data_IF_477943860514
#
_entry.id   IF_477943860514
#
_cell.length_a   1.000
_cell.length_b   1.000
_cell.length_c   1.000
_cell.angle_alpha   90.00
_cell.angle_beta   90.00
_cell.angle_gamma   90.00
#
_symmetry.space_group_name_H-M   'P 1'
#
loop_
_entity.id
_entity.type
_entity.pdbx_description
1 polymer ?
#
# COMPACT_ATOMS: atom_id res chain seq x y z
N UNK A 1 18.95 -30.38 74.09
CA UNK A 1 18.12 -31.17 74.02
C UNK A 1 16.98 -29.63 74.13
N UNK A 2 15.56 -29.75 73.04
CA UNK A 2 15.04 -28.42 72.77
C UNK A 2 14.27 -27.87 73.84
N UNK A 3 13.90 -26.33 73.64
CA UNK A 3 12.92 -25.39 73.87
C UNK A 3 13.07 -24.67 74.80
N UNK A 4 13.50 -23.58 74.94
CA UNK A 4 12.11 -22.28 74.66
C UNK A 4 12.42 -20.87 74.92
N UNK A 5 12.16 -20.60 73.23
CA UNK A 5 11.58 -19.57 73.48
C UNK A 5 10.88 -18.29 74.56
N UNK A 6 10.95 -16.96 74.23
CA UNK A 6 10.52 -15.89 74.08
C UNK A 6 9.94 -14.51 74.93
N UNK A 7 10.21 -13.41 73.97
CA UNK A 7 10.17 -12.20 74.17
C UNK A 7 10.65 -11.44 75.53
N UNK A 8 11.18 -10.08 75.44
CA UNK A 8 10.85 -8.91 74.19
C UNK A 8 11.59 -7.83 74.29
N UNK A 9 12.13 -6.84 73.33
CA UNK A 9 11.32 -5.20 73.64
C UNK A 9 11.23 -4.91 72.34
N UNK A 10 10.76 -3.46 71.71
CA UNK A 10 10.53 -3.03 70.76
C UNK A 10 11.86 -1.89 70.96
N UNK A 11 12.29 -1.46 69.45
CA UNK A 11 12.51 -0.22 69.54
C UNK A 11 12.58 0.35 67.99
N UNK A 12 12.22 1.48 67.32
CA UNK A 12 11.82 1.75 66.36
C UNK A 12 12.63 1.87 65.35
N UNK A 13 12.62 1.69 63.89
CA UNK A 13 13.27 1.98 62.78
C UNK A 13 12.60 2.64 61.56
N UNK A 14 12.52 3.96 61.73
CA UNK A 14 11.39 4.52 60.59
C UNK A 14 11.95 4.28 59.08
N UNK A 15 11.29 3.18 58.23
CA UNK A 15 11.79 3.43 56.94
C UNK A 15 10.77 4.71 56.43
N UNK A 16 11.54 5.61 55.24
CA UNK A 16 10.86 6.42 54.81
C UNK A 16 10.28 5.73 53.37
N UNK A 17 8.89 4.83 53.02
CA UNK A 17 8.53 4.83 52.24
C UNK A 17 8.26 5.61 50.92
N UNK A 18 9.91 5.43 50.09
CA UNK A 18 9.62 6.07 48.72
C UNK A 18 8.79 5.73 47.71
N UNK A 19 7.55 6.47 47.79
CA UNK A 19 6.77 6.45 46.85
C UNK A 19 7.02 6.55 45.56
N UNK A 20 7.34 5.96 44.58
CA UNK A 20 7.97 6.12 43.40
C UNK A 20 6.73 6.51 42.40
N UNK A 21 6.22 7.39 42.27
CA UNK A 21 4.84 7.83 41.73
C UNK A 21 5.39 7.76 39.89
N UNK A 22 5.01 6.42 39.17
CA UNK A 22 4.88 6.41 38.42
C UNK A 22 3.93 7.07 37.62
N UNK A 23 4.47 8.50 37.07
CA UNK A 23 4.05 9.25 35.76
C UNK A 23 3.76 8.40 34.76
N UNK A 24 2.95 7.51 34.23
CA UNK A 24 2.24 6.67 33.30
C UNK A 24 1.68 7.89 32.51
N UNK A 25 2.77 8.62 31.85
CA UNK A 25 2.08 9.46 30.73
C UNK A 25 1.19 8.57 30.04
N UNK A 26 -0.37 8.20 30.24
CA UNK A 26 -1.29 8.36 29.60
C UNK A 26 -1.37 9.13 28.19
N UNK A 27 -0.57 9.16 27.59
CA UNK A 27 -0.64 9.45 26.04
C UNK A 27 -2.11 8.74 25.85
N UNK A 28 -2.90 9.61 25.64
CA UNK A 28 -4.27 9.30 25.09
C UNK A 28 -3.54 8.46 23.52
N UNK A 29 -3.61 7.53 23.22
CA UNK A 29 -3.42 7.08 21.93
C UNK A 29 -4.61 6.65 20.93
N UNK A 30 -4.93 8.03 20.43
CA UNK A 30 -6.13 7.93 19.43
C UNK A 30 -6.25 6.80 18.98
N UNK A 31 -7.32 6.12 18.81
CA UNK A 31 -7.75 4.76 18.78
C UNK A 31 -7.73 5.12 16.53
N UNK A 32 -7.15 3.91 15.75
CA UNK A 32 -7.91 4.14 14.43
C UNK A 32 -9.49 4.77 14.19
N UNK A 33 -9.52 5.19 13.62
CA UNK A 33 -11.15 5.90 12.98
C UNK A 33 -11.48 4.87 11.79
N UNK A 34 -12.24 4.18 11.95
CA UNK A 34 -12.96 3.47 10.48
C UNK A 34 -13.05 4.41 9.36
N UNK A 35 -12.53 4.02 8.37
CA UNK A 35 -12.84 4.63 7.11
C UNK A 35 -14.23 4.62 6.73
N UNK A 36 -14.52 5.24 5.40
CA UNK A 36 -15.84 5.30 5.08
C UNK A 36 -15.45 4.36 3.91
N UNK A 37 -16.58 3.40 3.92
CA UNK A 37 -16.09 2.04 3.06
C UNK A 37 -17.44 2.40 2.32
N UNK A 38 -17.30 2.49 0.89
CA UNK A 38 -18.84 2.84 -0.39
C UNK A 38 -18.39 0.92 -0.84
N UNK A 39 -19.57 -0.10 -0.36
CA UNK A 39 -19.52 -0.88 -1.39
C UNK A 39 -20.54 -0.95 -2.46
N UNK A 40 -19.27 -0.29 -3.79
CA UNK A 40 -19.99 0.11 -4.99
C UNK A 40 -20.65 -1.08 -5.66
N UNK A 41 -20.02 -1.97 -5.53
CA UNK A 41 -20.24 -3.54 -6.17
C UNK A 41 -21.13 -4.26 -5.66
N UNK A 42 -21.33 -4.31 -4.36
CA UNK A 42 -23.15 -4.93 -4.02
C UNK A 42 -24.02 -4.20 -4.62
N UNK A 43 -23.86 -2.42 -4.56
CA UNK A 43 -25.48 -1.74 -5.30
C UNK A 43 -25.76 -1.70 -6.44
N UNK A 44 -24.32 -1.99 -6.70
CA UNK A 44 -24.79 -2.27 -8.58
C UNK A 44 -25.64 -3.64 -8.79
N UNK A 45 -25.22 -4.57 -8.17
CA UNK A 45 -25.33 -6.13 -8.17
C UNK A 45 -26.99 -6.29 -7.62
N UNK A 46 -27.07 -5.55 -6.46
CA UNK A 46 -28.64 -5.16 -6.55
C UNK A 46 -29.39 -4.80 -7.48
N UNK A 47 -28.89 -3.88 -8.33
CA UNK A 47 -30.01 -3.15 -9.17
C UNK A 47 -30.74 -4.36 -10.15
N UNK A 48 -29.78 -5.86 -10.46
CA UNK A 48 -29.47 -6.40 -11.60
C UNK A 48 -30.98 -6.91 -11.63
N UNK A 49 -31.53 -7.10 -10.57
CA UNK A 49 -33.32 -7.50 -10.38
C UNK A 49 -34.20 -6.63 -11.11
N UNK A 50 -33.66 -5.30 -10.66
CA UNK A 50 -35.18 -4.58 -11.39
C UNK A 50 -34.90 -3.95 -12.47
N UNK A 51 -33.26 -4.25 -13.29
CA UNK A 51 -32.97 -3.91 -14.51
C UNK A 51 -32.30 -2.26 -14.59
N UNK A 52 -30.93 -2.13 -14.77
CA UNK A 52 -29.80 -0.60 -15.09
C UNK A 52 -30.57 0.17 -15.83
N UNK A 53 -31.03 1.44 -15.77
CA UNK A 53 -31.27 2.01 -16.46
C UNK A 53 -30.63 3.21 -16.89
N UNK A 54 -30.88 4.25 -17.29
CA UNK A 54 -30.18 5.97 -17.43
C UNK A 54 -30.72 6.70 -16.72
N UNK A 55 -31.34 6.26 -15.44
CA UNK A 55 -32.06 7.01 -14.18
C UNK A 55 -30.87 6.19 -13.33
N UNK A 56 -30.35 5.20 -13.03
CA UNK A 56 -29.05 4.96 -12.38
C UNK A 56 -27.83 5.18 -12.28
N UNK A 57 -27.78 5.51 -13.72
CA UNK A 57 -26.71 6.31 -14.17
C UNK A 57 -26.76 7.47 -14.03
N UNK A 58 -27.95 8.19 -13.71
CA UNK A 58 -28.16 9.71 -12.78
C UNK A 58 -27.55 9.53 -11.57
N UNK A 59 -28.24 8.72 -11.34
CA UNK A 59 -28.19 8.40 -9.29
C UNK A 59 -26.57 8.17 -9.12
N UNK A 60 -25.99 7.57 -9.74
CA UNK A 60 -24.29 7.34 -9.08
C UNK A 60 -23.53 8.45 -9.90
N UNK A 61 -23.88 8.91 -10.66
CA UNK A 61 -23.32 10.38 -10.97
C UNK A 61 -23.53 11.60 -9.80
N UNK A 62 -24.85 11.34 -9.07
CA UNK A 62 -25.17 12.29 -8.07
C UNK A 62 -24.66 12.07 -6.99
N UNK A 63 -24.39 10.70 -6.46
CA UNK A 63 -23.76 10.41 -5.83
C UNK A 63 -22.71 9.55 -5.17
N UNK A 64 -22.05 9.83 -6.45
CA UNK A 64 -20.72 9.34 -6.18
C UNK A 64 -19.90 9.91 -7.09
N UNK A 65 -20.17 11.41 -7.67
CA UNK A 65 -19.75 12.29 -8.79
C UNK A 65 -18.23 11.45 -9.50
N UNK A 66 -17.16 11.86 -8.68
CA UNK A 66 -15.91 11.84 -9.17
C UNK A 66 -15.59 9.80 -9.30
N UNK A 67 -15.85 9.28 -8.32
CA UNK A 67 -15.70 8.07 -8.62
C UNK A 67 -16.29 7.55 -9.70
N UNK A 68 -17.44 7.37 -9.74
CA UNK A 68 -18.16 7.17 -10.81
C UNK A 68 -17.82 7.35 -12.44
N UNK A 69 -17.86 8.51 -12.18
CA UNK A 69 -17.15 9.17 -13.51
C UNK A 69 -15.73 8.45 -14.09
N UNK A 70 -14.54 8.48 -13.19
CA UNK A 70 -13.83 7.61 -13.21
C UNK A 70 -13.57 5.83 -13.58
N UNK A 71 -14.94 5.32 -12.36
CA UNK A 71 -15.23 3.95 -12.46
C UNK A 71 -15.70 3.56 -13.80
N UNK A 72 -16.69 4.75 -14.60
CA UNK A 72 -17.28 4.82 -15.83
C UNK A 72 -16.25 5.19 -17.25
N UNK A 73 -15.66 5.66 -17.16
CA UNK A 73 -14.73 6.49 -18.77
C UNK A 73 -13.54 5.91 -18.27
N UNK A 74 -12.67 5.61 -17.10
CA UNK A 74 -11.33 5.27 -17.43
C UNK A 74 -11.35 3.63 -16.90
N UNK A 75 -12.25 3.07 -16.59
CA UNK A 75 -11.56 1.74 -15.71
C UNK A 75 -12.99 0.97 -16.74
N UNK A 76 -13.66 1.00 -17.04
CA UNK A 76 -15.33 0.72 -18.32
C UNK A 76 -14.77 0.82 -19.43
N UNK A 77 -13.80 2.21 -19.67
CA UNK A 77 -13.43 2.44 -21.11
C UNK A 77 -14.37 3.10 -22.15
N UNK A 78 -15.49 3.35 -21.17
CA UNK A 78 -16.52 4.14 -21.94
C UNK A 78 -15.79 5.67 -22.15
N UNK A 79 -14.62 6.12 -22.26
CA UNK A 79 -14.41 7.29 -22.70
C UNK A 79 -14.39 7.52 -24.47
N UNK A 80 -14.11 6.25 -24.82
CA UNK A 80 -13.80 6.34 -26.43
C UNK A 80 -14.90 6.24 -27.15
N UNK A 81 -16.00 6.22 -26.38
CA UNK A 81 -17.47 6.28 -26.76
C UNK A 81 -18.34 7.51 -26.29
N UNK A 82 -17.84 8.62 -26.09
CA UNK A 82 -17.87 10.08 -25.93
C UNK A 82 -19.70 9.99 -26.39
N UNK A 83 -20.23 10.00 -27.63
CA UNK A 83 -21.48 9.81 -27.96
C UNK A 83 -22.54 9.34 -27.98
N UNK A 84 -21.98 8.25 -27.07
CA UNK A 84 -23.57 6.84 -26.58
C UNK A 84 -24.08 7.80 -25.94
N UNK A 85 -25.52 7.39 -25.90
CA UNK A 85 -25.95 7.87 -24.93
C UNK A 85 -26.33 7.41 -23.35
N UNK A 86 -26.97 8.05 -22.46
CA UNK A 86 -26.84 7.55 -21.08
C UNK A 86 -27.99 5.73 -20.76
N UNK A 87 -28.58 5.73 -21.90
CA UNK A 87 -29.56 4.65 -22.54
C UNK A 87 -28.78 3.77 -23.01
N UNK A 88 -28.22 4.09 -23.84
CA UNK A 88 -26.98 3.27 -24.34
C UNK A 88 -26.05 2.75 -23.70
N UNK A 89 -25.11 3.63 -22.82
CA UNK A 89 -24.56 2.95 -21.50
C UNK A 89 -25.43 1.91 -20.45
N UNK A 90 -26.30 2.35 -20.26
CA UNK A 90 -27.41 1.24 -19.37
C UNK A 90 -27.56 0.26 -19.89
N UNK A 91 -27.56 0.13 -21.24
CA UNK A 91 -27.77 -1.21 -22.05
C UNK A 91 -26.66 -2.31 -21.73
N UNK A 92 -25.22 -1.60 -22.06
CA UNK A 92 -24.16 -2.17 -21.68
C UNK A 92 -24.25 -2.62 -20.50
N UNK A 93 -24.27 -1.39 -19.81
CA UNK A 93 -24.11 -2.25 -18.03
C UNK A 93 -25.14 -3.14 -17.87
N UNK A 94 -25.85 -2.94 -18.13
CA UNK A 94 -27.42 -4.06 -17.68
C UNK A 94 -26.58 -5.63 -18.82
N UNK A 95 -25.94 -5.73 -19.78
CA UNK A 95 -25.92 -7.07 -20.17
C UNK A 95 -24.90 -7.66 -19.59
N UNK A 96 -23.31 -6.32 -18.98
CA UNK A 96 -22.53 -6.72 -18.64
C UNK A 96 -22.66 -7.04 -17.36
N UNK A 97 -23.62 -6.68 -16.27
CA UNK A 97 -24.27 -6.95 -14.95
C UNK A 97 -24.01 -8.83 -14.90
N UNK A 98 -25.48 -8.88 -16.27
CA UNK A 98 -25.95 -10.39 -16.27
C UNK A 98 -25.04 -11.18 -16.71
N UNK A 99 -23.91 -10.44 -17.74
CA UNK A 99 -22.71 -11.80 -17.79
C UNK A 99 -21.94 -11.99 -16.60
N UNK A 100 -21.98 -10.88 -15.83
CA UNK A 100 -20.97 -11.26 -14.69
C UNK A 100 -21.72 -11.68 -12.95
N UNK A 101 -22.89 -12.44 -13.41
CA UNK A 101 -23.64 -12.73 -12.29
C UNK A 101 -22.48 -13.91 -11.43
N UNK A 102 -21.76 -14.89 -11.65
CA UNK A 102 -20.85 -15.66 -11.34
C UNK A 102 -19.84 -14.98 -10.65
N UNK A 103 -19.39 -14.00 -11.13
CA UNK A 103 -18.49 -13.28 -10.51
C UNK A 103 -18.78 -12.59 -9.16
N UNK A 104 -20.48 -12.27 -9.57
CA UNK A 104 -21.06 -11.13 -8.30
C UNK A 104 -20.90 -12.23 -6.76
N UNK A 105 -21.39 -13.40 -7.10
CA UNK A 105 -21.68 -14.60 -6.29
C UNK A 105 -20.01 -15.25 -5.74
N UNK A 106 -19.59 -15.42 -6.41
CA UNK A 106 -17.84 -15.62 -6.21
C UNK A 106 -17.31 -14.32 -4.93
N UNK A 107 -17.73 -12.80 -5.29
CA UNK A 107 -16.83 -11.94 -4.78
C UNK A 107 -18.12 -11.92 -2.74
N UNK A 108 -18.90 -12.30 -3.62
CA UNK A 108 -19.86 -11.61 -2.08
C UNK A 108 -19.93 -12.63 -0.81
N UNK A 109 -19.57 -14.29 -1.53
CA UNK A 109 -19.05 -15.46 -0.54
C UNK A 109 -17.90 -15.33 -0.03
N UNK A 110 -16.70 -14.53 -1.05
CA UNK A 110 -15.04 -14.60 -0.69
C UNK A 110 -15.08 -13.29 0.36
N UNK A 111 -15.96 -12.09 0.09
CA UNK A 111 -15.73 -10.84 1.27
C UNK A 111 -16.85 -10.93 2.20
N UNK A 112 -17.67 -11.94 2.57
CA UNK A 112 -17.88 -12.21 3.62
C UNK A 112 -16.78 -12.83 4.90
N UNK A 113 -16.32 -13.40 4.24
CA UNK A 113 -14.94 -14.13 5.33
C UNK A 113 -13.77 -12.80 5.34
N UNK A 114 -13.33 -13.10 3.93
CA UNK A 114 -11.94 -11.98 3.67
C UNK A 114 -12.02 -10.63 3.81
N UNK A 115 -12.13 -10.01 4.95
CA UNK A 115 -12.77 -8.57 5.29
C UNK A 115 -11.36 -8.32 6.62
N UNK A 116 -10.62 -8.38 6.64
CA UNK A 116 -9.33 -8.40 7.58
C UNK A 116 -8.60 -7.07 7.85
N UNK A 117 -8.58 -7.00 5.95
CA UNK A 117 -7.43 -5.87 5.35
C UNK A 117 -8.45 -4.51 5.51
N UNK A 118 -9.63 -4.61 5.93
CA UNK A 118 -10.20 -3.15 6.39
C UNK A 118 -9.57 -2.62 7.76
N UNK A 119 -9.71 -3.48 8.25
CA UNK A 119 -9.09 -3.18 10.39
C UNK A 119 -7.50 -2.57 9.72
N UNK A 120 -6.92 -3.37 8.83
CA UNK A 120 -5.35 -3.16 8.77
C UNK A 120 -4.97 -1.89 7.95
N UNK A 121 -5.81 -1.46 6.40
CA UNK A 121 -5.96 -0.26 6.08
C UNK A 121 -6.68 0.57 7.13
N UNK A 122 -7.31 0.94 8.12
CA UNK A 122 -7.75 1.61 8.94
C UNK A 122 -6.96 2.12 9.71
N UNK A 123 -6.01 1.30 10.05
CA UNK A 123 -4.78 1.52 10.93
C UNK A 123 -3.55 1.94 9.85
N UNK A 124 -3.07 1.25 9.15
CA UNK A 124 -2.34 2.17 8.15
C UNK A 124 -2.39 3.61 7.64
N UNK A 125 -3.68 3.87 7.65
CA UNK A 125 -4.11 5.49 6.64
C UNK A 125 -4.14 6.51 8.22
N UNK A 126 -4.60 5.81 9.91
CA UNK A 126 -4.24 6.53 10.67
C UNK A 126 -2.47 6.95 11.13
N UNK A 127 -1.88 5.95 10.91
CA UNK A 127 -0.77 5.89 11.14
C UNK A 127 -0.03 7.06 10.37
N UNK A 128 -0.41 6.81 8.75
CA UNK A 128 -0.06 7.63 7.80
C UNK A 128 -0.58 9.29 8.04
N UNK A 129 -1.77 9.66 8.37
CA UNK A 129 -1.89 10.78 9.21
C UNK A 129 -1.46 11.12 10.32
N UNK A 130 -1.03 10.49 11.13
CA UNK A 130 -0.12 10.73 12.18
C UNK A 130 1.40 11.33 12.01
N UNK A 131 2.10 10.76 11.05
CA UNK A 131 3.34 11.05 10.45
C UNK A 131 3.52 11.73 9.43
N UNK A 132 2.17 12.33 8.74
CA UNK A 132 1.88 13.31 7.33
C UNK A 132 0.80 13.99 7.88
N UNK A 133 0.79 14.91 8.63
CA UNK A 133 -0.58 15.26 9.11
C UNK A 133 -1.19 16.08 8.22
N UNK A 134 -1.00 16.23 6.89
CA UNK A 134 -1.31 16.94 5.50
C UNK A 134 -2.23 15.91 4.46
N UNK A 135 -2.12 14.42 5.02
CA UNK A 135 -2.91 13.02 4.51
C UNK A 135 -4.19 13.51 4.44
N UNK A 136 -4.79 13.83 3.67
CA UNK A 136 -6.15 13.85 3.60
C UNK A 136 -7.18 12.55 4.69
N UNK A 137 -8.65 13.02 4.72
CA UNK A 137 -9.58 11.82 4.92
C UNK A 137 -9.40 11.12 3.60
N UNK A 138 -9.91 9.68 3.71
CA UNK A 138 -10.21 8.76 2.86
C UNK A 138 -11.49 8.14 2.35
N UNK A 139 -11.77 7.67 1.44
CA UNK A 139 -13.30 7.04 1.02
C UNK A 139 -12.66 6.00 0.26
N UNK A 140 -13.58 4.80 0.51
CA UNK A 140 -12.87 2.94 -0.31
C UNK A 140 -13.77 3.13 -0.69
N UNK A 141 -13.40 2.41 -2.35
CA UNK A 141 -14.80 2.11 -3.17
C UNK A 141 -13.97 0.80 -3.59
N UNK A 142 -15.18 -0.05 -3.21
CA UNK A 142 -15.12 -1.24 -4.42
C UNK A 142 -15.66 -1.27 -5.94
N UNK A 143 -15.05 -2.01 -6.62
CA UNK A 143 -15.70 -1.73 -8.20
C UNK A 143 -15.17 -3.13 -8.81
N UNK A 144 -15.52 -3.32 -10.07
CA UNK A 144 -15.00 -4.29 -10.91
C UNK A 144 -14.45 -3.68 -11.78
N UNK A 145 -13.25 -4.06 -12.46
CA UNK A 145 -12.52 -3.82 -13.53
C UNK A 145 -12.92 -4.98 -14.85
N UNK A 146 -13.34 -5.50 -14.77
CA UNK A 146 -13.51 -6.82 -15.47
C UNK A 146 -12.12 -7.26 -16.08
N UNK A 147 -11.29 -7.31 -14.95
CA UNK A 147 -9.79 -8.39 -15.56
C UNK A 147 -9.04 -7.40 -15.36
N UNK A 148 -9.39 -6.14 -16.11
CA UNK A 148 -8.36 -5.59 -16.91
C UNK A 148 -7.13 -4.79 -15.74
N UNK A 149 -6.11 -4.73 -16.31
CA UNK A 149 -4.95 -3.94 -15.43
C UNK A 149 -5.10 -2.56 -14.64
N UNK A 150 -6.40 -2.48 -13.94
CA UNK A 150 -7.18 -1.51 -13.59
C UNK A 150 -7.22 -2.18 -11.41
N UNK A 151 -6.14 -2.83 -10.69
CA UNK A 151 -6.13 -3.48 -9.78
C UNK A 151 -7.11 -2.45 -8.65
N UNK A 152 -6.36 -0.99 -8.87
CA UNK A 152 -6.66 -0.09 -7.94
C UNK A 152 -6.71 1.39 -8.63
N UNK A 153 -7.29 2.53 -8.28
CA UNK A 153 -7.20 3.91 -8.44
C UNK A 153 -7.22 4.76 -6.99
N UNK A 154 -6.43 5.97 -7.39
CA UNK A 154 -6.59 6.43 -6.30
C UNK A 154 -6.77 7.92 -7.01
N UNK A 155 -7.75 8.79 -6.48
CA UNK A 155 -7.86 10.66 -6.86
C UNK A 155 -7.85 10.90 -5.46
N UNK A 156 -7.44 12.50 -5.49
CA UNK A 156 -7.26 13.48 -4.27
C UNK A 156 -8.34 14.87 -4.96
N UNK A 157 -9.21 14.36 -4.40
CA UNK A 157 -10.21 16.59 -4.42
C UNK A 157 -9.93 17.46 -3.63
N UNK A 158 -9.74 18.57 -3.96
CA UNK A 158 -10.19 19.87 -3.48
C UNK A 158 -11.04 20.31 -3.41
N UNK A 159 -12.31 20.49 -2.22
CA UNK A 159 -12.98 21.13 -2.12
C UNK A 159 -13.25 22.78 -2.31
N UNK A 160 -13.06 23.45 -3.02
CA UNK A 160 -12.63 24.88 -2.81
C UNK A 160 -13.96 25.55 -2.07
N UNK A 161 -14.85 25.29 -1.12
CA UNK A 161 -16.00 25.77 -0.42
C UNK A 161 -14.85 25.78 1.24
N UNK A 162 -14.89 24.11 1.22
CA UNK A 162 -14.96 23.70 2.80
C UNK A 162 -13.33 24.06 2.90
N UNK A 163 -12.50 24.33 1.58
CA UNK A 163 -11.06 24.08 1.42
C UNK A 163 -10.35 23.17 2.22
N UNK A 164 -10.95 21.64 1.81
CA UNK A 164 -10.45 20.31 2.25
C UNK A 164 -10.26 19.71 1.50
N UNK A 165 -8.99 18.85 0.97
CA UNK A 165 -8.88 17.27 0.57
C UNK A 165 -9.86 16.40 0.58
N UNK A 166 -10.23 15.30 0.22
CA UNK A 166 -10.30 14.03 0.30
C UNK A 166 -9.89 13.12 -0.99
N UNK A 167 -9.49 11.98 -0.39
CA UNK A 167 -9.29 11.28 -0.93
C UNK A 167 -10.01 9.74 -1.41
N UNK A 168 -10.49 9.78 -2.98
CA UNK A 168 -10.78 8.30 -3.19
C UNK A 168 -9.66 7.16 -3.45
N UNK A 169 -9.96 6.31 -2.79
CA UNK A 169 -8.97 4.78 -2.58
C UNK A 169 -9.91 3.78 -3.13
N UNK A 170 -9.51 3.59 -4.05
CA UNK A 170 -10.66 2.67 -5.11
C UNK A 170 -9.88 1.25 -5.29
N UNK A 171 -10.36 -0.29 -5.48
CA UNK A 171 -9.90 -1.46 -5.42
C UNK A 171 -10.93 -1.88 -6.49
N UNK A 172 -10.80 -3.03 -7.43
CA UNK A 172 -11.20 -3.98 -8.02
C UNK A 172 -11.47 -5.49 -7.25
N UNK A 173 -12.49 -5.36 -7.00
CA UNK A 173 -12.75 -6.81 -5.87
C UNK A 173 -12.47 -7.98 -6.77
N UNK A 174 -12.88 -8.14 -8.37
CA UNK A 174 -12.41 -9.45 -8.62
C UNK A 174 -10.63 -9.59 -8.93
N UNK A 175 -9.82 -8.31 -8.71
CA UNK A 175 -8.10 -8.89 -8.79
C UNK A 175 -8.01 -8.84 -7.13
N UNK A 176 -8.77 -9.48 -6.65
CA UNK A 176 -8.28 -9.51 -5.06
C UNK A 176 -8.36 -11.10 -4.53
N UNK A 177 -9.04 -11.92 -5.52
CA UNK A 177 -9.74 -13.39 -5.34
C UNK A 177 -8.61 -14.83 -5.16
N UNK A 178 -7.01 -14.39 -4.91
CA UNK A 178 -6.57 -15.09 -5.18
C UNK A 178 -6.86 -17.07 -4.51
N UNK A 179 -7.41 -16.98 -4.07
CA UNK A 179 -7.70 -18.23 -3.60
C UNK A 179 -9.11 -18.94 -3.67
N UNK A 180 -10.20 -18.29 -4.87
CA UNK A 180 -11.44 -18.70 -4.21
C UNK A 180 -11.45 -18.32 -6.11
N UNK A 181 -11.41 -18.08 -7.16
CA UNK A 181 -10.91 -17.73 -8.41
C UNK A 181 -10.06 -18.60 -9.51
N UNK A 182 -10.24 -19.78 -9.69
CA UNK A 182 -9.76 -20.99 -10.63
C UNK A 182 -9.45 -19.91 -11.63
N UNK A 183 -10.59 -18.97 -12.43
CA UNK A 183 -10.84 -18.61 -13.62
C UNK A 183 -8.79 -17.91 -14.11
N UNK A 184 -8.25 -16.85 -12.90
CA UNK A 184 -7.20 -16.33 -12.98
C UNK A 184 -6.10 -17.27 -13.95
N UNK A 185 -5.66 -18.87 -13.71
CA UNK A 185 -5.60 -19.34 -14.74
C UNK A 185 -5.64 -19.38 -16.53
N UNK A 186 -7.50 -18.82 -16.52
CA UNK A 186 -7.71 -18.87 -17.83
C UNK A 186 -7.37 -17.22 -18.73
N UNK A 187 -6.93 -16.66 -17.63
CA UNK A 187 -6.44 -15.30 -17.98
C UNK A 187 -5.20 -14.55 -18.35
N UNK A 188 -4.45 -15.61 -18.15
CA UNK A 188 -2.81 -15.66 -18.90
C UNK A 188 -2.03 -14.63 -18.26
N UNK A 189 -2.75 -14.14 -17.30
CA UNK A 189 -2.50 -13.34 -16.38
C UNK A 189 -0.57 -13.29 -16.17
N UNK A 190 0.47 -12.59 -15.83
CA UNK A 190 1.84 -12.86 -15.73
C UNK A 190 2.10 -13.45 -14.21
N UNK A 191 2.64 -14.66 -13.98
CA UNK A 191 2.62 -15.49 -12.68
C UNK A 191 3.49 -14.14 -11.47
N UNK A 192 3.59 -13.04 -11.58
CA UNK A 192 3.80 -12.11 -10.55
C UNK A 192 2.64 -11.71 -10.49
N UNK A 193 1.91 -11.30 -10.78
CA UNK A 193 0.94 -10.90 -10.65
C UNK A 193 -0.21 -11.74 -9.05
N UNK A 194 0.29 -12.90 -9.14
CA UNK A 194 -0.58 -13.65 -7.56
C UNK A 194 0.22 -13.40 -6.57
N UNK A 195 1.55 -12.45 -7.00
CA UNK A 195 2.14 -11.41 -5.24
C UNK A 195 1.14 -10.99 -4.37
N UNK A 196 0.06 -10.09 -5.47
CA UNK A 196 -0.57 -8.92 -5.07
C UNK A 196 -2.09 -9.16 -5.37
N UNK A 197 -2.60 -10.21 -5.29
CA UNK A 197 -3.85 -10.53 -5.65
C UNK A 197 -4.86 -11.47 -4.67
N UNK A 198 -4.08 -11.48 -3.32
CA UNK A 198 -4.69 -11.81 -2.20
C UNK A 198 -5.38 -10.68 -1.73
N UNK A 199 -6.44 -11.17 -0.93
CA UNK A 199 -7.48 -10.13 -0.63
C UNK A 199 -6.39 -9.30 1.14
N UNK A 200 -5.33 -10.05 1.69
CA UNK A 200 -4.64 -9.20 2.13
C UNK A 200 -3.47 -8.46 1.88
N UNK A 201 -3.76 -8.04 0.54
CA UNK A 201 -2.85 -6.85 -0.79
C UNK A 201 -3.89 -5.46 -0.81
N UNK A 202 -5.03 -5.99 -0.50
CA UNK A 202 -6.28 -4.53 -0.72
C UNK A 202 -5.41 -3.39 -0.25
N UNK A 203 -5.17 -3.88 1.29
CA UNK A 203 -5.11 -2.40 2.11
C UNK A 203 -3.22 -1.60 1.71
N UNK A 204 -2.37 -2.80 1.56
CA UNK A 204 -0.84 -2.03 1.17
C UNK A 204 -1.02 -1.85 -0.21
N UNK A 205 -1.88 -2.20 -1.23
CA UNK A 205 -1.73 -1.73 -2.71
C UNK A 205 -2.47 -0.45 -2.56
N UNK A 206 -3.55 -0.06 -1.85
CA UNK A 206 -4.34 1.10 -1.73
C UNK A 206 -3.43 2.17 -1.11
N UNK A 207 -2.47 1.65 0.14
CA UNK A 207 -1.80 3.19 0.60
C UNK A 207 -0.51 2.95 -0.20
N UNK A 208 0.55 2.32 -1.00
CA UNK A 208 1.37 2.10 -2.23
C UNK A 208 0.96 3.31 -2.92
N UNK A 209 -0.17 2.68 -3.83
CA UNK A 209 -0.90 3.58 -4.98
C UNK A 209 -0.80 5.02 -4.49
N UNK A 210 -1.68 5.67 -3.13
CA UNK A 210 -1.71 6.85 -2.19
C UNK A 210 -0.42 7.04 -2.40
N UNK A 211 0.46 6.50 -1.58
CA UNK A 211 1.96 7.32 -1.41
C UNK A 211 2.77 7.54 -2.98
N UNK A 212 2.57 6.81 -3.87
CA UNK A 212 2.72 6.94 -5.25
C UNK A 212 2.49 8.11 -5.90
N UNK A 213 1.21 8.26 -5.88
CA UNK A 213 0.49 9.45 -6.68
C UNK A 213 0.33 10.53 -6.03
N UNK A 214 0.53 10.78 -5.13
CA UNK A 214 0.99 11.55 -4.21
C UNK A 214 2.14 12.43 -4.40
N UNK A 215 3.16 11.60 -4.06
CA UNK A 215 4.34 12.38 -4.03
C UNK A 215 5.50 12.32 -5.39
N UNK A 216 4.50 11.55 -6.28
CA UNK A 216 5.41 11.39 -7.90
C UNK A 216 5.35 12.46 -8.37
N UNK A 217 4.79 13.45 -8.40
CA UNK A 217 4.98 15.37 -8.75
C UNK A 217 5.67 15.89 -8.24
N UNK A 218 5.97 15.70 -7.16
CA UNK A 218 7.25 16.38 -6.35
C UNK A 218 8.60 16.15 -6.78
N UNK A 219 8.87 14.84 -7.12
CA UNK A 219 9.99 14.18 -7.30
C UNK A 219 10.81 13.67 -8.70
N UNK A 220 11.72 14.32 -8.99
CA UNK A 220 12.71 13.96 -10.29
C UNK A 220 13.05 12.52 -9.85
N UNK A 221 12.50 11.87 -10.77
CA UNK A 221 13.15 10.59 -11.24
C UNK A 221 13.90 10.21 -12.58
N UNK A 222 15.03 11.34 -13.01
CA UNK A 222 15.95 11.24 -13.94
C UNK A 222 16.99 10.22 -14.15
N UNK A 223 17.41 9.82 -12.66
CA UNK A 223 18.73 8.89 -13.11
C UNK A 223 18.33 7.28 -11.98
N UNK A 224 19.42 6.47 -11.69
CA UNK A 224 19.16 5.09 -11.36
C UNK A 224 19.10 5.72 -9.55
N UNK A 225 19.53 6.25 -9.40
CA UNK A 225 19.62 6.52 -7.55
C UNK A 225 18.28 7.47 -7.02
N UNK A 226 17.99 8.43 -8.47
CA UNK A 226 16.45 8.88 -7.78
C UNK A 226 15.27 8.63 -7.76
N UNK A 227 15.41 6.93 -9.22
CA UNK A 227 14.13 5.83 -8.80
C UNK A 227 14.82 5.15 -7.74
N UNK A 228 15.84 4.89 -7.15
CA UNK A 228 16.03 3.69 -5.85
C UNK A 228 15.47 4.64 -5.07
N UNK A 229 15.77 5.74 -4.57
CA UNK A 229 15.36 6.41 -3.26
C UNK A 229 13.95 6.85 -3.66
N UNK A 230 13.07 7.10 -4.83
CA UNK A 230 11.86 7.92 -4.30
C UNK A 230 10.73 6.19 -4.28
N UNK A 231 11.31 5.01 -4.73
CA UNK A 231 10.83 4.10 -4.27
C UNK A 231 11.51 2.92 -3.18
N UNK A 232 12.31 3.36 -2.23
CA UNK A 232 12.49 3.22 -0.83
C UNK A 232 12.25 4.03 -0.30
N UNK A 233 11.75 5.21 -0.44
CA UNK A 233 10.35 5.64 0.29
C UNK A 233 9.33 5.37 0.52
N UNK A 234 8.90 4.85 -0.33
CA UNK A 234 7.45 4.13 -0.54
C UNK A 234 7.98 3.00 0.19
N UNK A 235 8.57 1.79 -0.43
CA UNK A 235 8.83 0.83 0.52
C UNK A 235 9.19 0.90 2.53
N UNK A 236 9.60 2.49 2.53
CA UNK A 236 9.81 2.24 3.88
C UNK A 236 8.64 2.94 4.15
N UNK A 237 7.98 3.71 3.66
CA UNK A 237 6.71 3.96 3.91
C UNK A 237 5.83 2.87 4.56
N UNK A 238 5.55 1.47 3.81
CA UNK A 238 4.97 1.01 3.60
C UNK A 238 5.23 -0.52 4.86
N UNK A 239 6.65 -0.50 4.95
CA UNK A 239 7.11 -1.44 6.04
C UNK A 239 6.65 -0.33 7.78
N UNK A 240 7.01 1.00 7.66
CA UNK A 240 6.66 1.80 8.56
C UNK A 240 5.06 1.88 8.98
N UNK A 241 4.14 2.13 8.30
CA UNK A 241 2.73 2.32 8.29
C UNK A 241 2.09 1.23 8.86
N UNK A 242 2.72 -0.21 8.79
CA UNK A 242 1.81 -1.58 8.83
C UNK A 242 3.22 -2.23 9.77
N UNK A 243 3.23 -2.00 10.79
CA UNK A 243 4.34 -2.02 11.71
C UNK A 243 3.73 -4.27 12.28
N UNK A 244 2.83 -4.46 12.34
CA UNK A 244 2.74 -5.51 12.67
C UNK A 244 2.63 -6.62 11.40
N UNK A 245 2.56 -6.36 10.51
CA UNK A 245 3.08 -7.37 9.50
C UNK A 245 4.96 -7.22 9.02
N UNK A 246 5.15 -8.79 8.21
CA UNK A 246 6.50 -8.87 7.60
C UNK A 246 6.55 -8.17 6.65
N UNK A 247 7.83 -7.67 6.59
CA UNK A 247 8.13 -6.78 5.51
C UNK A 247 7.80 -7.86 4.10
N UNK A 248 8.65 -8.41 4.01
CA UNK A 248 8.63 -9.64 2.61
C UNK A 248 7.01 -9.87 2.50
N UNK A 249 5.91 -9.93 3.50
CA UNK A 249 4.58 -10.29 2.95
C UNK A 249 3.81 -8.67 2.67
N UNK A 250 3.93 -7.50 2.96
CA UNK A 250 3.96 -6.47 2.53
C UNK A 250 4.36 -6.26 1.00
N UNK A 251 5.75 -6.72 0.54
CA UNK A 251 6.37 -6.00 -0.52
C UNK A 251 6.04 -6.97 -1.32
N UNK A 252 5.20 -8.15 -1.34
CA UNK A 252 4.65 -9.29 -2.00
C UNK A 252 6.02 -10.75 -2.67
N UNK A 253 6.91 -10.49 -1.66
CA UNK A 253 8.05 -11.44 -1.44
C UNK A 253 7.81 -12.59 -0.61
N UNK A 254 7.63 -13.95 -0.63
CA UNK A 254 8.65 -15.08 -0.24
C UNK A 254 9.56 -14.63 1.44
N UNK A 255 9.56 -15.35 2.58
CA UNK A 255 11.07 -15.22 3.10
C UNK A 255 12.05 -15.64 2.67
N UNK A 256 12.26 -16.38 1.60
CA UNK A 256 13.48 -16.86 1.12
C UNK A 256 13.95 -15.70 0.11
N UNK A 257 12.97 -15.22 -0.54
CA UNK A 257 13.46 -14.15 -1.48
C UNK A 257 14.33 -12.88 -0.85
N UNK A 258 13.34 -12.60 0.37
CA UNK A 258 13.64 -12.01 1.31
C UNK A 258 14.70 -11.94 1.70
N UNK A 259 15.22 -12.93 2.69
CA UNK A 259 16.40 -13.52 3.25
C UNK A 259 17.82 -13.32 1.91
N UNK A 260 17.33 -14.21 0.85
CA UNK A 260 18.52 -13.51 -0.04
C UNK A 260 18.57 -12.34 -0.52
N UNK A 261 18.32 -11.67 -0.79
CA UNK A 261 18.07 -10.24 -0.52
C UNK A 261 18.49 -9.16 0.44
N UNK A 262 18.83 -9.53 1.68
CA UNK A 262 19.44 -9.29 3.09
C UNK A 262 20.71 -9.97 2.85
N UNK A 263 20.83 -11.15 2.56
CA UNK A 263 22.30 -11.60 2.40
C UNK A 263 23.18 -11.30 1.61
N UNK A 264 22.42 -11.00 0.40
CA UNK A 264 23.05 -10.06 -1.36
C UNK A 264 23.61 -9.07 -0.76
N UNK A 265 22.74 -8.18 0.48
CA UNK A 265 22.72 -6.94 0.12
C UNK A 265 24.31 -6.17 -0.30
N UNK A 266 24.91 -6.57 -0.23
CA UNK A 266 26.48 -6.15 -0.13
C UNK A 266 26.87 -6.39 -1.41
N UNK A 267 26.27 -7.17 -2.81
CA UNK A 267 26.96 -7.67 -3.45
C UNK A 267 25.96 -7.19 -4.93
N UNK A 268 24.75 -7.07 -4.10
CA UNK A 268 23.77 -6.13 -5.22
C UNK A 268 24.64 -4.63 -5.21
N UNK A 269 24.67 -3.90 -4.24
CA UNK A 269 25.13 -2.78 -3.63
C UNK A 269 26.85 -2.39 -4.78
N UNK A 270 27.28 -3.59 -4.26
CA UNK A 270 28.42 -3.88 -5.63
C UNK A 270 28.40 -3.97 -6.97
N UNK A 271 27.73 -4.77 -7.55
CA UNK A 271 26.68 -4.45 -8.83
C UNK A 271 26.65 -3.34 -9.11
N UNK A 272 26.09 -2.45 -8.73
CA UNK A 272 25.77 -1.03 -9.03
C UNK A 272 27.26 -0.40 -9.33
N UNK A 273 27.88 -0.57 -8.56
CA UNK A 273 29.18 0.45 -8.64
C UNK A 273 29.70 -0.22 -9.77
N UNK A 274 30.44 -1.63 -9.79
CA UNK A 274 31.31 -1.87 -10.68
C UNK A 274 30.81 -1.81 -11.97
N UNK A 275 29.99 -1.64 -12.27
CA UNK A 275 28.98 -1.14 -13.91
C UNK A 275 28.72 0.13 -13.70
N UNK A 276 28.94 1.30 -13.03
CA UNK A 276 29.24 2.65 -12.73
C UNK A 276 27.52 3.16 -13.01
N UNK A 277 26.53 1.76 -12.56
CA UNK A 277 25.18 2.66 -13.14
C UNK A 277 24.33 2.92 -12.28
N UNK A 278 24.86 3.26 -10.94
CA UNK A 278 24.22 4.10 -9.89
C UNK A 278 23.85 5.74 -10.72
N UNK A 279 24.57 6.01 -10.42
CA UNK A 279 24.43 7.75 -11.21
C UNK A 279 24.04 7.48 -12.41
N UNK A 280 23.80 6.75 -13.52
CA UNK A 280 23.52 6.24 -14.85
C UNK A 280 21.75 7.37 -14.94
N UNK A 281 21.69 8.25 -16.09
CA UNK A 281 20.54 8.70 -16.50
C UNK A 281 20.02 7.96 -17.48
N UNK A 282 20.30 6.99 -17.68
CA UNK A 282 20.07 6.48 -19.52
C UNK A 282 19.16 5.45 -18.53
N UNK A 283 17.98 5.27 -19.23
CA UNK A 283 16.69 4.45 -18.64
C UNK A 283 17.00 2.68 -18.65
N UNK A 284 17.38 2.41 -19.66
CA UNK A 284 17.56 1.34 -20.44
C UNK A 284 19.26 0.31 -19.81
N UNK A 285 19.84 1.30 -18.67
CA UNK A 285 20.73 0.99 -17.67
C UNK A 285 20.41 0.09 -16.46
N UNK A 286 18.97 0.75 -16.07
CA UNK A 286 18.72 0.42 -14.63
C UNK A 286 17.48 -0.09 -14.73
N UNK A 287 16.44 -0.01 -15.59
CA UNK A 287 15.20 -0.54 -15.80
C UNK A 287 14.75 -1.93 -15.30
N UNK A 288 15.67 -2.59 -15.52
CA UNK A 288 15.68 -4.36 -15.29
C UNK A 288 15.55 -4.31 -13.45
N UNK A 289 16.26 -3.17 -13.11
CA UNK A 289 16.13 -3.54 -11.53
C UNK A 289 14.90 -2.96 -11.01
N UNK A 290 13.99 -2.36 -11.64
CA UNK A 290 12.49 -1.75 -11.06
C UNK A 290 11.29 -2.70 -11.43
N UNK A 291 11.42 -3.46 -12.42
CA UNK A 291 10.67 -4.58 -13.22
C UNK A 291 10.02 -5.10 -12.44
N UNK A 292 8.78 -5.19 -12.50
CA UNK A 292 7.92 -6.29 -11.81
C UNK A 292 8.29 -7.63 -12.84
N UNK A 293 8.09 -8.62 -12.06
CA UNK A 293 8.48 -9.80 -12.43
C UNK A 293 9.07 -11.21 -11.36
N UNK A 294 9.34 -12.62 -12.19
CA UNK A 294 9.11 -13.33 -11.32
C UNK A 294 11.16 -12.81 -10.16
N UNK A 295 12.14 -12.83 -11.25
CA UNK A 295 13.20 -12.42 -11.25
C UNK A 295 13.82 -11.32 -11.81
N UNK A 296 15.26 -10.86 -11.31
CA UNK A 296 15.59 -9.96 -12.35
C UNK A 296 16.98 -10.64 -12.93
N UNK A 297 16.93 -9.97 -14.07
CA UNK A 297 18.21 -10.62 -15.07
C UNK A 297 18.45 -9.07 -15.56
N UNK A 298 19.75 -10.14 -16.11
CA UNK A 298 20.87 -8.98 -16.89
C UNK A 298 22.27 -9.86 -16.27
N UNK A 299 23.51 -8.98 -17.38
CA UNK A 299 24.49 -9.49 -17.32
C UNK A 299 25.07 -9.00 -15.51
N UNK A 300 25.80 -10.36 -15.41
CA UNK A 300 26.06 -9.93 -14.18
C UNK A 300 25.33 -10.48 -12.78
N UNK A 301 23.74 -10.23 -13.49
CA UNK A 301 22.68 -10.80 -12.63
C UNK A 301 22.76 -12.01 -12.17
N UNK A 302 22.71 -12.86 -10.97
CA UNK A 302 22.21 -14.46 -10.51
C UNK A 302 20.91 -14.45 -11.39
N UNK A 303 20.22 -16.04 -11.73
CA UNK A 303 19.35 -16.57 -12.14
C UNK A 303 18.07 -16.74 -10.96
N UNK A 304 18.51 -16.35 -9.63
CA UNK A 304 17.88 -17.02 -8.72
C UNK A 304 17.14 -15.29 -8.22
N UNK A 305 17.83 -14.38 -9.03
CA UNK A 305 17.80 -13.32 -7.74
C UNK A 305 16.37 -12.63 -7.65
N UNK A 306 15.72 -12.08 -7.01
CA UNK A 306 14.17 -12.06 -6.56
C UNK A 306 14.05 -10.34 -7.17
N UNK A 307 12.68 -9.88 -7.71
CA UNK A 307 12.39 -8.50 -8.63
C UNK A 307 12.78 -7.42 -7.53
N UNK A 308 12.72 -6.32 -8.31
CA UNK A 308 13.13 -4.85 -7.89
C UNK A 308 13.89 -4.87 -6.83
N UNK A 309 15.16 -5.30 -7.25
CA UNK A 309 16.56 -5.18 -6.33
C UNK A 309 16.94 -3.72 -5.92
N UNK A 310 16.30 -2.60 -7.34
CA UNK A 310 16.40 -1.37 -7.16
C UNK A 310 15.58 -0.53 -5.77
N UNK A 311 14.02 -1.08 -5.54
CA UNK A 311 13.39 -0.29 -4.66
C UNK A 311 14.32 -1.29 -3.73
N UNK A 312 14.98 -2.48 -3.43
CA UNK A 312 15.28 -2.76 -2.21
C UNK A 312 16.61 -1.98 -1.42
N UNK A 313 17.23 -1.92 -2.42
CA UNK A 313 18.55 -1.16 -2.15
C UNK A 313 17.51 0.58 -1.64
N UNK A 314 17.09 1.06 -2.47
CA UNK A 314 16.61 2.02 -2.10
C UNK A 314 16.02 2.34 -1.13
N UNK A 315 15.10 0.97 -0.32
CA UNK A 315 14.58 0.82 0.78
C UNK A 315 15.47 1.12 2.59
N UNK A 316 16.88 0.24 2.14
CA UNK A 316 18.02 0.08 2.67
C UNK A 316 18.25 1.19 2.58
N UNK A 317 19.06 2.36 1.66
CA UNK A 317 19.45 3.49 2.14
C UNK A 317 18.39 4.19 2.80
N UNK A 318 17.11 4.79 2.67
CA UNK A 318 16.06 5.42 2.79
C UNK A 318 16.10 4.90 4.80
N UNK A 319 15.96 3.69 5.04
CA UNK A 319 16.08 2.81 6.44
C UNK A 319 17.38 3.36 7.27
N UNK A 320 18.59 3.57 6.79
CA UNK A 320 20.19 3.92 7.05
C UNK A 320 19.83 5.18 7.31
N UNK A 321 19.46 5.99 6.35
CA UNK A 321 19.66 7.52 6.43
C UNK A 321 18.03 8.47 7.69
N UNK A 322 16.83 7.54 7.84
CA UNK A 322 15.72 7.59 8.88
C UNK A 322 16.75 7.52 10.37
N UNK A 323 17.16 6.23 10.41
CA UNK A 323 17.49 5.74 11.53
C UNK A 323 18.88 6.07 12.28
N UNK A 324 19.87 7.14 11.23
CA UNK A 324 20.84 8.10 11.47
C UNK A 324 20.79 9.66 11.21
N UNK A 325 19.69 9.64 10.96
CA UNK A 325 19.23 11.22 11.67
C UNK A 325 18.20 11.50 12.22
N UNK A 326 17.55 10.51 12.90
CA UNK A 326 16.20 10.49 13.55
C UNK A 326 14.96 10.82 12.85
N UNK A 327 15.11 10.63 11.50
CA UNK A 327 13.63 11.73 10.67
C UNK A 327 12.59 11.06 10.84
N UNK A 328 11.73 11.70 10.92
CA UNK A 328 10.54 11.28 11.02
C UNK A 328 9.84 11.28 8.97
N UNK A 329 8.92 9.83 8.77
CA UNK A 329 7.95 9.65 7.91
C UNK A 329 8.09 11.10 6.90
N UNK A 330 7.50 11.99 7.63
CA UNK A 330 7.47 13.51 6.82
C UNK A 330 8.95 14.24 6.67
N UNK A 331 9.52 14.25 7.49
CA UNK A 331 10.86 14.57 7.04
C UNK A 331 11.86 13.93 5.78
N UNK A 332 11.34 12.59 5.78
CA UNK A 332 12.45 11.41 4.86
C UNK A 332 11.39 12.06 3.35
N UNK A 333 9.70 11.89 3.17
CA UNK A 333 9.68 12.45 2.05
C UNK A 333 9.55 13.94 2.02
N UNK A 334 10.10 14.75 2.78
CA UNK A 334 9.75 16.07 2.37
C UNK A 334 11.85 16.64 1.54
N UNK A 335 12.55 15.74 1.51
CA UNK A 335 13.99 15.78 0.98
C UNK A 335 13.90 15.32 -0.92
N UNK A 336 13.72 16.30 -1.64
CA UNK A 336 13.44 15.78 -2.81
C UNK A 336 14.57 15.48 -3.29
N UNK A 337 16.03 16.20 -2.99
CA UNK A 337 17.51 15.68 -3.56
C UNK A 337 17.77 14.34 -2.86
N UNK A 338 17.93 13.23 -3.93
CA UNK A 338 18.21 11.88 -3.74
C UNK A 338 19.59 11.95 -3.15
N UNK A 339 20.60 12.56 -3.75
CA UNK A 339 22.04 12.34 -3.26
C UNK A 339 22.01 13.07 -1.91
N UNK A 340 21.28 13.95 -1.31
CA UNK A 340 21.38 14.14 0.21
C UNK A 340 20.91 12.72 1.03
N UNK A 341 19.86 12.05 0.31
CA UNK A 341 19.69 10.66 1.08
C UNK A 341 20.99 9.96 1.15
N UNK A 342 20.93 9.91 -0.04
CA UNK A 342 22.39 8.94 0.07
C UNK A 342 23.53 9.54 0.71
N UNK A 343 23.96 10.63 0.56
CA UNK A 343 25.21 11.14 1.83
C UNK A 343 24.49 10.99 3.11
N UNK A 344 23.44 11.48 3.49
CA UNK A 344 22.98 11.55 4.96
C UNK A 344 22.89 10.13 5.17
N UNK A 345 22.80 9.16 4.54
CA UNK A 345 22.59 7.81 4.75
C UNK A 345 24.28 6.96 5.56
N UNK A 346 25.22 7.42 4.84
CA UNK A 346 26.51 6.69 4.84
C UNK A 346 26.42 5.32 4.65
N UNK A 347 25.16 4.83 3.64
CA UNK A 347 25.05 3.81 3.23
C UNK A 347 25.70 3.00 2.61
N UNK A 348 26.50 2.21 2.65
CA UNK A 348 27.92 1.03 2.32
C UNK A 348 27.90 -0.43 2.74
N UNK A 349 26.82 -1.24 2.66
CA UNK A 349 26.52 -2.56 3.10
C UNK A 349 27.95 -3.73 2.67
N UNK A 350 28.99 -2.90 1.77
CA UNK A 350 30.27 -3.69 1.69
C UNK A 350 31.28 -3.66 2.89
N UNK A 351 30.94 -2.84 3.83
CA UNK A 351 31.65 -2.90 5.04
C UNK A 351 30.96 -3.60 6.31
#
# INVERSE_FOLDING_TARGET
MQKNNINTIFLSVIYPLLLVILFSCTQNQSQPKSLVYNDFVSQIDSMVKDGFNANDISYFRKKYPRFFTLWLYEVMDFGRFEQLTDSARAQYIQYWLEQNKPVFNAIRGHYAINNYWKGELDQAWFNLQRSIPETPNAQIFSYLSQFSNYNTFVDTLYNEQTKQETTILAYSQEMFLNDTFPPYALLDLPPYFNRYNGSNQIASQLVWNYLKTHFEKTHTRSSMLDEMIFQGKIWYSMIYLFPKRNPWEILGYDKNEWDWMLRGEGQIWKHYLDNQILFSNKFNDYKRYFAFGNKTFGNGVPPECPPLIGNFSGLRIVQSYADKNDASLAQVWKITNSNEILQGSAYNPIK
#
